data_IF_410366182438
#
_entry.id   IF_410366182438
#
_cell.length_a   1.000
_cell.length_b   1.000
_cell.length_c   1.000
_cell.angle_alpha   90.00
_cell.angle_beta   90.00
_cell.angle_gamma   90.00
#
_symmetry.space_group_name_H-M   'P 1'
#
loop_
_entity.id
_entity.type
_entity.pdbx_description
1 polymer ?
#
# COMPACT_ATOMS: atom_id res chain seq x y z
N UNK A 1 25.02 -46.56 2.17
CA UNK A 1 23.09 -47.03 2.49
C UNK A 1 22.88 -46.28 2.42
N UNK A 2 21.74 -46.35 1.34
CA UNK A 2 20.42 -45.70 0.87
C UNK A 2 19.58 -45.69 2.06
N UNK A 3 18.82 -44.14 1.86
CA UNK A 3 18.05 -43.91 2.49
C UNK A 3 16.46 -45.39 2.56
N UNK A 4 15.98 -45.73 3.76
CA UNK A 4 14.53 -45.64 3.85
C UNK A 4 13.37 -45.07 3.38
N UNK A 5 12.46 -45.42 2.63
CA UNK A 5 11.22 -44.60 1.95
C UNK A 5 10.84 -43.39 2.45
N UNK A 6 10.54 -43.85 4.32
CA UNK A 6 9.90 -42.96 5.17
C UNK A 6 11.00 -41.69 5.28
N UNK A 7 12.01 -42.20 5.54
CA UNK A 7 13.11 -41.25 5.61
C UNK A 7 13.36 -40.23 4.31
N UNK A 8 13.40 -40.52 3.47
CA UNK A 8 13.29 -40.07 1.62
C UNK A 8 12.43 -38.61 1.76
N UNK A 9 11.10 -39.25 2.23
CA UNK A 9 10.02 -38.70 2.15
C UNK A 9 9.87 -37.57 3.21
N UNK A 10 10.50 -37.52 4.21
CA UNK A 10 10.36 -36.55 5.32
C UNK A 10 11.87 -35.77 4.80
N UNK A 11 12.60 -36.37 4.42
CA UNK A 11 13.45 -35.15 3.94
C UNK A 11 12.90 -34.23 2.37
N UNK A 12 12.38 -34.90 1.93
CA UNK A 12 10.85 -33.97 0.69
C UNK A 12 9.86 -32.90 1.47
N UNK A 13 9.64 -33.41 2.68
CA UNK A 13 8.40 -32.98 3.46
C UNK A 13 9.20 -31.65 3.95
N UNK A 14 10.41 -31.93 4.89
CA UNK A 14 11.47 -30.75 4.72
C UNK A 14 11.80 -29.56 3.88
N UNK A 15 12.53 -30.10 2.53
CA UNK A 15 12.62 -29.79 2.02
C UNK A 15 11.71 -28.56 1.42
N UNK A 16 10.23 -29.07 1.04
CA UNK A 16 9.09 -28.35 0.89
C UNK A 16 8.84 -27.36 1.72
N UNK A 17 9.02 -27.62 2.79
CA UNK A 17 8.44 -26.42 3.93
C UNK A 17 9.89 -25.58 3.82
N UNK A 18 11.10 -25.71 4.25
CA UNK A 18 11.78 -24.49 4.23
C UNK A 18 11.84 -24.27 2.88
N UNK A 19 11.40 -24.44 1.76
CA UNK A 19 11.59 -23.14 0.41
C UNK A 19 10.11 -22.43 0.78
N UNK A 20 8.68 -22.99 1.35
CA UNK A 20 8.36 -22.07 1.19
C UNK A 20 8.16 -20.79 2.62
N UNK A 21 8.48 -21.41 3.84
CA UNK A 21 9.02 -20.21 4.85
C UNK A 21 10.00 -19.54 4.32
N UNK A 22 10.80 -20.25 2.98
CA UNK A 22 11.90 -18.85 2.64
C UNK A 22 11.14 -17.94 2.05
N UNK A 23 10.28 -18.58 0.92
CA UNK A 23 9.08 -17.77 0.34
C UNK A 23 8.33 -16.80 1.21
N UNK A 24 7.99 -17.43 1.86
CA UNK A 24 7.19 -16.40 3.13
C UNK A 24 7.04 -15.26 3.52
N UNK A 25 8.70 -16.09 3.63
CA UNK A 25 9.56 -14.73 4.34
C UNK A 25 9.90 -13.30 3.68
N UNK A 26 10.06 -14.06 2.26
CA UNK A 26 10.31 -12.77 1.80
C UNK A 26 9.52 -12.05 0.78
N UNK A 27 7.90 -12.68 0.70
CA UNK A 27 7.08 -11.94 1.05
C UNK A 27 6.36 -11.07 1.80
N UNK A 28 6.93 -11.34 3.03
CA UNK A 28 6.69 -9.84 4.28
C UNK A 28 7.56 -9.48 4.44
N UNK A 29 8.76 -9.28 3.82
CA UNK A 29 9.61 -8.30 3.76
C UNK A 29 9.18 -7.22 2.70
N UNK A 30 8.84 -7.81 1.52
CA UNK A 30 8.17 -7.25 0.68
C UNK A 30 7.29 -6.49 0.54
N UNK A 31 6.25 -6.82 1.62
CA UNK A 31 5.09 -6.16 2.59
C UNK A 31 5.48 -5.13 3.28
N UNK A 32 6.42 -5.37 4.35
CA UNK A 32 6.88 -4.41 4.79
C UNK A 32 7.32 -2.84 3.97
N UNK A 33 8.11 -3.24 2.96
CA UNK A 33 8.60 -2.16 1.96
C UNK A 33 7.41 -1.36 1.75
N UNK A 34 6.37 -2.01 0.60
CA UNK A 34 5.58 -1.62 0.48
C UNK A 34 4.81 -0.49 1.40
N UNK A 35 4.57 -1.10 2.58
CA UNK A 35 3.80 -0.26 3.92
C UNK A 35 4.53 1.02 4.22
N UNK A 36 6.13 1.13 4.23
CA UNK A 36 6.78 2.27 4.15
C UNK A 36 6.68 2.97 2.77
N UNK A 37 6.31 2.39 1.41
CA UNK A 37 6.47 3.76 0.41
C UNK A 37 5.20 4.45 0.88
N UNK A 38 3.55 3.21 0.66
CA UNK A 38 2.32 4.03 1.45
C UNK A 38 2.22 4.70 2.62
N UNK A 39 3.23 4.70 3.31
CA UNK A 39 3.29 5.87 4.03
C UNK A 39 3.90 6.87 3.83
N UNK A 40 4.93 7.05 3.21
CA UNK A 40 5.52 8.04 2.61
C UNK A 40 4.94 9.17 1.51
N UNK A 41 3.86 8.11 0.93
CA UNK A 41 2.95 9.08 -0.36
C UNK A 41 1.92 9.49 0.23
N UNK A 42 1.11 8.82 1.33
CA UNK A 42 -0.38 9.78 2.35
C UNK A 42 0.83 10.37 3.13
N UNK A 43 1.88 10.65 3.67
CA UNK A 43 2.11 12.10 4.09
C UNK A 43 2.36 12.98 3.25
N UNK A 44 3.10 12.93 1.87
CA UNK A 44 2.96 13.84 0.34
C UNK A 44 2.11 14.29 0.34
N UNK A 45 0.63 13.12 0.50
CA UNK A 45 -0.36 13.76 -0.21
C UNK A 45 -1.32 14.31 0.91
N UNK A 46 -1.41 14.23 2.07
CA UNK A 46 -1.38 14.84 3.36
C UNK A 46 -0.80 16.68 3.23
N UNK A 47 0.54 16.44 3.22
CA UNK A 47 1.07 18.05 3.26
C UNK A 47 0.76 18.74 1.75
N UNK A 48 0.32 17.85 0.64
CA UNK A 48 -0.41 18.81 -0.66
C UNK A 48 -1.69 19.40 -0.34
N UNK A 49 -2.77 18.06 0.28
CA UNK A 49 -4.02 18.49 0.70
C UNK A 49 -4.02 19.84 1.57
N UNK A 50 -3.35 19.65 2.72
CA UNK A 50 -2.99 20.70 3.96
C UNK A 50 -2.62 22.34 3.46
N UNK A 51 -1.67 22.49 2.68
CA UNK A 51 -0.68 23.69 2.51
C UNK A 51 -1.16 24.11 1.03
N UNK A 52 -1.32 23.29 -0.29
CA UNK A 52 -1.23 23.83 -1.38
C UNK A 52 -2.35 23.45 -2.02
N UNK A 53 -3.42 22.50 -2.18
CA UNK A 53 -4.41 21.96 -2.09
C UNK A 53 -5.87 23.01 -2.51
N UNK A 54 -5.78 24.07 -1.42
CA UNK A 54 -6.77 25.12 -1.28
C UNK A 54 -6.51 26.03 -2.56
N UNK A 55 -5.31 26.73 -2.22
CA UNK A 55 -4.42 27.83 -3.06
C UNK A 55 -4.82 27.25 -4.72
N UNK A 56 -4.20 25.73 -4.52
CA UNK A 56 -4.36 25.38 -5.89
C UNK A 56 -5.64 25.30 -6.80
N UNK A 57 -6.30 25.22 -5.84
CA UNK A 57 -7.85 24.79 -6.34
C UNK A 57 -8.88 26.09 -6.74
N UNK A 58 -8.77 27.10 -5.56
CA UNK A 58 -9.20 28.22 -5.48
C UNK A 58 -9.26 28.90 -7.19
N UNK A 59 -10.59 28.97 -7.72
CA UNK A 59 -10.99 29.62 -8.36
C UNK A 59 -10.32 30.53 -9.74
N UNK A 60 -9.70 31.32 -9.18
CA UNK A 60 -9.11 32.42 -9.74
C UNK A 60 -7.76 32.29 -10.73
N UNK A 61 -7.01 31.42 -10.33
CA UNK A 61 -6.24 30.57 -10.48
C UNK A 61 -6.14 29.25 -11.48
N UNK A 62 -6.81 28.33 -11.76
CA UNK A 62 -7.53 26.95 -12.64
C UNK A 62 -7.73 27.57 -13.69
N UNK A 63 -7.69 27.55 -14.94
CA UNK A 63 -7.92 27.56 -16.31
C UNK A 63 -8.76 26.46 -16.47
N UNK A 64 -10.26 26.39 -17.19
CA UNK A 64 -11.06 25.14 -17.40
C UNK A 64 -10.47 24.11 -18.15
N UNK A 65 -9.11 24.44 -18.84
CA UNK A 65 -8.20 23.71 -19.85
C UNK A 65 -7.31 22.93 -18.30
N UNK A 66 -6.98 23.26 -17.65
CA UNK A 66 -6.26 22.59 -16.21
C UNK A 66 -7.13 22.08 -16.00
N UNK A 67 -8.45 22.37 -15.25
CA UNK A 67 -9.42 21.30 -14.89
C UNK A 67 -9.43 20.38 -15.74
N UNK A 68 -9.69 20.43 -16.76
CA UNK A 68 -10.18 19.04 -17.82
C UNK A 68 -8.79 18.42 -18.22
N UNK A 69 -7.38 18.93 -17.86
CA UNK A 69 -6.54 18.14 -18.26
C UNK A 69 -6.05 17.44 -16.74
N UNK A 70 -6.45 17.55 -15.44
CA UNK A 70 -6.44 16.76 -14.24
C UNK A 70 -7.62 16.04 -14.40
N UNK A 71 -9.13 16.34 -15.06
CA UNK A 71 -9.88 15.19 -14.70
C UNK A 71 -9.57 14.53 -15.97
N UNK A 72 -8.55 14.53 -16.98
CA UNK A 72 -8.66 13.68 -17.70
C UNK A 72 -7.82 12.29 -17.74
N UNK A 73 -6.85 13.09 -16.83
CA UNK A 73 -5.82 12.07 -15.92
C UNK A 73 -6.72 11.49 -14.66
N UNK A 74 -7.68 11.78 -14.37
CA UNK A 74 -7.96 10.60 -13.47
C UNK A 74 -8.68 9.13 -13.93
N UNK A 75 -8.42 8.14 -13.48
CA UNK A 75 -8.64 6.93 -13.70
C UNK A 75 -9.98 6.66 -13.07
N UNK A 76 -10.46 7.24 -12.21
CA UNK A 76 -11.48 7.10 -11.25
C UNK A 76 -12.06 8.28 -10.04
N UNK A 77 -10.64 8.90 -9.35
CA UNK A 77 -11.60 9.79 -8.64
C UNK A 77 -10.88 11.28 -9.10
N UNK A 78 -11.22 12.32 -9.06
CA UNK A 78 -10.33 13.48 -9.40
C UNK A 78 -9.94 14.33 -8.18
N UNK A 79 -8.68 14.43 -8.07
CA UNK A 79 -8.15 15.69 -7.08
C UNK A 79 -8.77 17.00 -6.32
N UNK A 80 -10.12 17.82 -8.07
CA UNK A 80 -10.64 18.20 -7.87
C UNK A 80 -11.94 18.56 -6.94
N UNK A 81 -12.22 17.05 -6.65
CA UNK A 81 -13.36 16.78 -6.15
C UNK A 81 -13.16 17.28 -4.35
N UNK A 82 -14.20 17.94 -3.78
CA UNK A 82 -14.06 18.83 -2.43
C UNK A 82 -13.35 17.20 -1.76
N UNK A 83 -14.06 16.07 -2.05
CA UNK A 83 -13.43 14.90 -0.42
C UNK A 83 -12.60 14.51 -1.27
N UNK A 84 -12.29 14.30 -2.11
CA UNK A 84 -11.50 12.63 -2.87
C UNK A 84 -9.87 12.83 -2.46
N UNK A 85 -9.37 13.85 -1.87
CA UNK A 85 -7.95 13.83 -1.00
C UNK A 85 -8.39 13.23 0.19
N UNK A 86 -9.45 14.22 1.06
CA UNK A 86 -9.66 13.42 2.38
C UNK A 86 -10.41 12.11 2.14
N UNK A 87 -11.43 11.06 1.97
CA UNK A 87 -11.36 9.75 1.39
C UNK A 87 -10.63 9.15 1.53
N UNK A 88 -9.43 9.69 0.56
CA UNK A 88 -8.10 8.60 0.08
C UNK A 88 -7.25 8.46 1.38
N UNK A 89 -7.08 9.84 1.88
CA UNK A 89 -6.54 9.44 3.50
C UNK A 89 -6.81 9.12 4.51
N UNK A 90 -8.30 9.30 4.67
CA UNK A 90 -9.14 8.01 5.49
C UNK A 90 -8.72 6.27 5.84
N UNK A 91 -9.39 6.01 3.97
CA UNK A 91 -8.85 4.81 3.84
C UNK A 91 -7.56 4.12 4.04
N UNK A 92 -6.15 5.43 3.40
CA UNK A 92 -5.04 5.00 4.34
C UNK A 92 -5.28 4.88 5.63
N UNK A 93 -5.64 5.31 6.40
CA UNK A 93 -5.57 5.79 8.02
C UNK A 93 -6.12 4.20 8.31
N UNK A 94 -7.14 3.67 7.73
CA UNK A 94 -7.89 2.13 8.18
C UNK A 94 -7.04 1.47 7.79
N UNK A 95 -6.75 1.64 6.67
CA UNK A 95 -5.86 0.33 6.44
C UNK A 95 -4.83 0.05 7.73
N UNK A 96 -4.24 1.05 7.36
CA UNK A 96 -2.86 0.83 8.76
C UNK A 96 -3.27 0.48 9.82
N UNK A 97 -4.48 1.05 10.57
CA UNK A 97 -4.84 0.58 11.86
C UNK A 97 -4.99 -0.37 11.95
N UNK A 98 -6.15 -1.08 10.40
CA UNK A 98 -6.00 -3.01 10.72
C UNK A 98 -4.68 -3.81 10.36
N UNK A 99 -4.21 -3.29 9.96
CA UNK A 99 -2.53 -3.73 9.88
C UNK A 99 -1.77 -3.71 11.24
N UNK A 100 -2.09 -2.77 11.88
CA UNK A 100 -0.92 -2.68 13.47
C UNK A 100 -2.19 -3.92 13.89
N UNK A 101 -3.55 -3.96 14.00
CA UNK A 101 -3.95 -4.74 14.74
C UNK A 101 -3.58 -6.45 14.78
N UNK A 102 -3.52 -6.51 13.42
CA UNK A 102 -3.19 -7.76 12.93
C UNK A 102 -2.01 -8.22 13.40
N UNK A 103 -0.80 -7.25 13.24
CA UNK A 103 0.61 -7.31 13.51
C UNK A 103 0.64 -7.98 15.22
N UNK A 104 0.28 -7.04 16.12
CA UNK A 104 -0.18 -7.15 17.30
C UNK A 104 -0.51 -8.59 17.92
N UNK A 105 -2.15 -8.85 16.96
CA UNK A 105 -2.28 -10.18 17.27
C UNK A 105 -1.51 -11.55 17.02
N UNK A 106 -0.78 -11.14 15.70
CA UNK A 106 0.02 -12.14 15.56
C UNK A 106 1.40 -12.10 16.01
N UNK A 107 1.84 -11.85 17.56
CA UNK A 107 3.06 -11.20 17.90
C UNK A 107 2.60 -12.16 19.82
#
# INVERSE_FOLDING_TARGET
>A
MALLPEQLQRLLAMQTLCERVEGTAQELEAAVQKIAVLQQEADTLQDFYQHEWLELISDERLSDADRQAVQSAATGYSVLGQDTIWDALEQVRAVQVRLIKQLVQSL
#
